data_IF_970811574065
#
_entry.id   IF_970811574065
#
_cell.length_a   1.000
_cell.length_b   1.000
_cell.length_c   1.000
_cell.angle_alpha   90.00
_cell.angle_beta   90.00
_cell.angle_gamma   90.00
#
_symmetry.space_group_name_H-M   'P 1'
#
loop_
_entity.id
_entity.type
_entity.pdbx_description
1 polymer ?
#
# COMPACT_ATOMS: atom_id res chain seq x y z
N UNK A 1 9.16 18.29 -5.81
CA UNK A 1 8.83 16.60 -6.59
C UNK A 1 9.37 16.33 -7.42
N UNK A 2 9.83 15.40 -6.88
CA UNK A 2 10.62 14.17 -7.72
C UNK A 2 10.21 13.21 -8.39
N UNK A 3 10.61 12.85 -9.69
CA UNK A 3 9.71 11.68 -10.25
C UNK A 3 11.01 10.19 -10.66
N UNK A 4 10.36 9.43 -10.27
CA UNK A 4 11.20 7.82 -10.98
C UNK A 4 11.44 7.76 -12.35
N UNK A 5 11.86 7.04 -12.94
CA UNK A 5 12.51 6.46 -14.04
C UNK A 5 11.33 4.93 -14.22
N UNK A 6 10.49 4.56 -13.66
CA UNK A 6 9.76 3.41 -13.94
C UNK A 6 10.12 1.88 -13.20
N UNK A 7 10.56 2.37 -12.01
CA UNK A 7 11.26 0.75 -11.95
C UNK A 7 10.47 0.29 -10.57
N UNK A 8 9.77 -1.01 -11.13
CA UNK A 8 8.95 -1.27 -9.54
C UNK A 8 9.58 -1.82 -8.20
N UNK A 9 10.78 -2.04 -8.31
CA UNK A 9 11.98 -2.06 -7.13
C UNK A 9 12.17 -0.79 -6.14
N UNK A 10 11.89 0.08 -7.17
CA UNK A 10 12.34 1.10 -6.36
C UNK A 10 11.05 1.63 -5.54
N UNK A 11 9.93 0.59 -5.43
CA UNK A 11 8.94 0.90 -4.44
C UNK A 11 8.96 0.16 -2.99
N UNK A 12 10.59 -0.41 -2.88
CA UNK A 12 10.49 -0.75 -1.73
C UNK A 12 11.77 0.49 -0.94
N UNK A 13 11.21 0.63 -0.06
CA UNK A 13 11.42 2.11 0.92
C UNK A 13 13.02 2.41 0.61
N UNK A 14 13.85 1.28 0.76
CA UNK A 14 15.41 1.65 1.12
C UNK A 14 15.61 1.43 -0.43
N UNK A 15 15.30 1.20 -1.33
CA UNK A 15 15.35 1.12 -2.96
C UNK A 15 14.87 2.32 -3.47
N UNK A 16 13.88 3.09 -2.94
CA UNK A 16 13.50 4.70 -3.07
C UNK A 16 14.30 5.46 -2.58
N UNK A 17 15.14 5.20 -1.27
CA UNK A 17 15.93 6.52 -1.24
C UNK A 17 17.30 6.27 -1.90
N UNK A 18 17.63 5.17 -2.46
CA UNK A 18 18.81 5.16 -3.18
C UNK A 18 18.92 5.32 -4.81
N UNK A 19 17.29 5.44 -5.01
CA UNK A 19 17.15 6.09 -6.61
C UNK A 19 16.97 7.99 -6.25
N UNK A 20 16.10 8.36 -5.00
CA UNK A 20 16.53 9.24 -4.76
C UNK A 20 18.29 9.90 -4.20
N UNK A 21 18.89 9.30 -4.18
CA UNK A 21 20.62 9.66 -4.00
C UNK A 21 21.03 9.44 -5.38
N UNK A 22 20.59 9.40 -6.66
CA UNK A 22 20.76 9.33 -7.80
C UNK A 22 21.55 7.81 -8.17
N UNK A 23 21.39 6.99 -7.49
CA UNK A 23 21.79 5.25 -7.38
C UNK A 23 20.98 4.65 -8.21
N UNK A 24 21.70 3.47 -8.19
CA UNK A 24 20.37 2.51 -8.80
C UNK A 24 19.66 1.98 -7.53
N UNK A 25 18.13 1.88 -8.02
CA UNK A 25 17.56 1.59 -6.60
C UNK A 25 17.03 -0.19 -6.64
N UNK A 26 18.61 -0.51 -5.84
CA UNK A 26 18.56 -1.71 -5.08
C UNK A 26 18.38 -1.33 -3.66
N UNK A 27 17.41 -2.80 -3.28
CA UNK A 27 17.00 -2.42 -1.55
C UNK A 27 18.61 -2.39 -1.04
N UNK A 28 18.69 -1.46 0.40
CA UNK A 28 20.31 -1.77 1.06
C UNK A 28 19.89 -2.89 2.24
N UNK A 29 20.69 -4.15 2.45
CA UNK A 29 20.99 -5.17 3.33
C UNK A 29 20.80 -4.17 5.00
N UNK A 30 20.11 -4.62 5.94
CA UNK A 30 19.65 -4.02 6.64
C UNK A 30 20.20 -5.16 7.70
N UNK A 31 21.37 -4.41 9.02
CA UNK A 31 20.81 -2.68 9.14
C UNK A 31 21.74 -2.09 8.57
N UNK A 32 22.34 -0.80 8.50
CA UNK A 32 20.93 -0.51 9.46
C UNK A 32 19.57 -0.05 8.85
N UNK A 33 18.67 0.28 9.49
CA UNK A 33 17.22 0.88 8.94
C UNK A 33 16.94 1.90 8.59
N UNK A 34 16.47 2.64 7.94
CA UNK A 34 16.58 3.84 7.04
C UNK A 34 15.35 4.82 8.12
N UNK A 35 15.08 3.95 9.17
CA UNK A 35 14.37 5.23 9.94
C UNK A 35 15.55 5.60 10.64
N UNK A 36 16.68 4.96 11.04
CA UNK A 36 18.50 5.91 11.51
C UNK A 36 18.75 6.45 10.71
N UNK A 37 19.25 5.93 9.58
CA UNK A 37 20.24 6.04 8.20
C UNK A 37 19.45 5.73 7.20
N UNK A 38 18.88 6.90 6.90
CA UNK A 38 17.78 7.00 5.63
C UNK A 38 18.62 7.50 4.39
N UNK A 39 17.65 8.90 4.00
CA UNK A 39 18.07 9.45 2.76
C UNK A 39 19.21 10.54 3.25
N UNK A 40 20.55 10.66 2.28
CA UNK A 40 21.43 11.40 2.74
C UNK A 40 22.54 11.45 4.10
N UNK A 41 22.22 9.93 4.56
CA UNK A 41 22.49 9.68 5.73
C UNK A 41 21.66 9.97 7.10
N UNK A 42 20.75 10.92 6.54
CA UNK A 42 19.31 11.76 7.86
C UNK A 42 18.48 10.22 7.83
N UNK A 43 18.21 10.02 9.41
CA UNK A 43 16.78 9.58 9.65
C UNK A 43 15.47 9.77 8.85
N UNK A 44 14.97 9.02 8.27
CA UNK A 44 14.18 8.98 7.43
C UNK A 44 12.56 8.01 7.29
N UNK A 45 11.27 8.12 7.30
CA UNK A 45 10.14 7.56 7.46
C UNK A 45 9.42 7.87 6.14
N UNK A 46 9.61 6.46 5.42
CA UNK A 46 8.67 6.48 3.89
C UNK A 46 7.20 5.87 4.32
N UNK A 47 6.39 6.53 3.98
CA UNK A 47 5.07 6.46 4.21
C UNK A 47 4.41 6.44 2.83
N UNK A 48 3.47 5.49 2.71
CA UNK A 48 2.52 5.30 1.13
C UNK A 48 2.00 6.68 1.36
N UNK A 49 1.09 7.19 0.14
CA UNK A 49 0.62 8.19 -0.37
C UNK A 49 -0.82 8.23 0.89
N UNK A 50 -1.49 7.23 0.36
CA UNK A 50 -2.65 6.85 1.17
C UNK A 50 -2.87 6.61 2.72
N UNK A 51 -1.82 6.01 3.89
CA UNK A 51 -1.23 6.23 5.10
C UNK A 51 -1.42 8.05 5.46
N UNK A 52 -1.16 8.97 4.62
CA UNK A 52 -0.82 10.29 5.14
C UNK A 52 -2.14 11.04 4.17
N UNK A 53 -2.39 10.32 3.57
CA UNK A 53 -4.35 11.38 3.30
C UNK A 53 -5.00 11.05 4.71
N UNK A 54 -5.33 9.97 5.07
CA UNK A 54 -5.73 9.63 5.91
C UNK A 54 -5.63 10.60 7.52
N UNK A 55 -3.86 11.17 7.49
CA UNK A 55 -3.66 11.87 8.69
C UNK A 55 -4.51 12.91 9.22
N UNK A 56 -5.02 13.70 8.63
CA UNK A 56 -5.98 14.90 8.27
C UNK A 56 -7.24 14.36 8.83
N UNK A 57 -7.92 13.73 8.68
CA UNK A 57 -9.45 13.11 9.02
C UNK A 57 -9.18 12.66 10.45
N UNK A 58 -7.82 11.69 10.50
CA UNK A 58 -7.51 11.38 11.94
C UNK A 58 -7.09 12.18 12.79
N UNK A 59 -6.87 13.05 12.73
CA UNK A 59 -6.83 14.45 13.48
C UNK A 59 -7.90 15.30 13.99
N UNK A 60 -8.66 15.71 12.89
CA UNK A 60 -10.00 16.25 12.93
C UNK A 60 -10.85 15.44 13.58
N UNK A 61 -11.35 13.91 13.24
CA UNK A 61 -12.21 13.45 13.73
C UNK A 61 -11.80 12.59 14.90
N UNK A 62 -10.35 12.19 14.98
CA UNK A 62 -9.89 11.37 16.39
C UNK A 62 -9.79 10.05 15.59
N UNK A 63 -8.29 9.78 16.71
CA UNK A 63 -8.15 8.29 15.91
C UNK A 63 -9.29 6.81 16.42
N UNK A 64 -10.18 7.03 16.95
CA UNK A 64 -11.22 6.12 17.38
C UNK A 64 -12.10 6.10 15.88
N UNK A 65 -12.65 7.18 15.86
CA UNK A 65 -13.28 7.32 14.49
C UNK A 65 -12.62 6.38 13.34
N UNK A 66 -11.25 6.47 13.13
CA UNK A 66 -10.96 5.68 11.92
C UNK A 66 -10.70 4.13 12.29
N UNK A 67 -10.34 4.08 13.60
CA UNK A 67 -10.10 2.51 14.13
C UNK A 67 -11.94 1.79 13.90
N UNK A 68 -12.65 2.48 14.44
CA UNK A 68 -14.01 2.01 14.03
C UNK A 68 -14.53 1.50 12.64
N UNK A 69 -13.86 2.08 11.11
CA UNK A 69 -14.23 1.78 10.39
C UNK A 69 -13.66 0.37 9.93
N UNK A 70 -13.34 -0.54 10.62
CA UNK A 70 -13.01 -1.61 10.15
C UNK A 70 -13.82 -2.71 10.46
N UNK A 71 -13.72 -4.18 9.78
CA UNK A 71 -14.63 -5.14 10.06
C UNK A 71 -13.14 -6.59 10.29
N UNK A 72 -13.76 -7.55 10.51
CA UNK A 72 -13.27 -8.82 11.20
C UNK A 72 -12.24 -8.21 11.62
N UNK A 73 -11.81 -7.66 12.98
CA UNK A 73 -10.82 -7.69 14.11
C UNK A 73 -9.50 -6.59 13.51
N UNK A 74 -10.17 -5.96 11.54
CA UNK A 74 -9.05 -4.97 11.61
C UNK A 74 -9.45 -3.51 11.96
N UNK A 75 -8.95 -2.29 11.72
CA UNK A 75 -9.04 -0.89 11.99
C UNK A 75 -8.89 0.02 10.71
N UNK A 76 -9.82 0.78 10.17
CA UNK A 76 -9.61 1.66 9.21
C UNK A 76 -10.42 1.43 7.93
N UNK A 77 -9.63 2.23 6.48
CA UNK A 77 -10.24 1.71 5.82
C UNK A 77 -9.32 1.87 4.77
N UNK A 78 -9.27 1.04 3.36
CA UNK A 78 -8.23 0.62 2.50
C UNK A 78 -8.91 1.12 1.32
N UNK A 79 -8.38 1.56 0.60
CA UNK A 79 -8.59 1.83 -0.90
C UNK A 79 -8.43 0.70 -2.12
N UNK A 80 -9.00 -0.19 -2.32
CA UNK A 80 -9.22 -1.19 -3.71
C UNK A 80 -9.21 -0.58 -5.10
N UNK A 81 -8.10 -0.94 -5.62
CA UNK A 81 -7.75 -0.70 -7.57
C UNK A 81 -8.41 -2.03 -7.84
N UNK A 82 -9.31 -1.88 -8.83
CA UNK A 82 -10.31 -2.66 -9.70
C UNK A 82 -10.47 -2.68 -10.45
N UNK A 83 -9.76 -3.57 -10.92
CA UNK A 83 -9.66 -3.46 -13.07
C UNK A 83 -10.55 -4.12 -13.78
N UNK A 84 -11.15 -3.39 -14.50
CA UNK A 84 -12.16 -4.91 -15.19
C UNK A 84 -13.62 -4.51 -14.62
N UNK A 85 -14.73 -5.48 -15.14
CA UNK A 85 -15.95 -5.22 -14.73
C UNK A 85 -16.71 -4.44 -14.66
N UNK A 86 -17.68 -4.10 -14.32
CA UNK A 86 -19.14 -3.06 -14.38
C UNK A 86 -18.77 -1.29 -14.08
N UNK A 87 -18.03 -1.78 -12.94
CA UNK A 87 -17.35 -0.49 -12.15
C UNK A 87 -15.89 -0.23 -12.29
N UNK A 88 -15.15 -0.63 -12.95
CA UNK A 88 -13.47 -0.17 -12.93
C UNK A 88 -13.21 1.04 -12.36
N UNK A 89 -12.00 0.95 -11.51
CA UNK A 89 -11.65 2.17 -10.47
C UNK A 89 -11.42 2.17 -9.20
N UNK A 90 -10.84 2.92 -8.28
CA UNK A 90 -10.76 3.02 -6.68
C UNK A 90 -11.58 2.96 -5.79
N UNK A 91 -12.07 1.83 -5.17
CA UNK A 91 -13.31 1.89 -4.53
C UNK A 91 -12.54 2.10 -3.35
N UNK A 92 -13.08 2.51 -2.02
CA UNK A 92 -13.19 2.75 -0.80
C UNK A 92 -13.66 1.62 0.32
N UNK A 93 -13.07 0.48 0.74
CA UNK A 93 -13.73 -0.56 2.13
C UNK A 93 -13.42 -0.59 3.47
N UNK A 94 -14.16 -0.90 4.40
CA UNK A 94 -13.11 -1.49 5.47
C UNK A 94 -12.09 -2.12 5.18
N UNK A 95 -11.41 -2.16 6.00
CA UNK A 95 -10.28 -3.18 6.53
C UNK A 95 -10.48 -4.28 6.82
N UNK A 96 -9.79 -5.34 6.39
CA UNK A 96 -10.32 -6.92 6.93
C UNK A 96 -11.98 -7.30 6.18
N UNK A 97 -12.13 -6.65 5.02
CA UNK A 97 -13.34 -6.94 3.94
C UNK A 97 -12.93 -8.12 3.32
N UNK A 98 -13.45 -8.94 3.06
CA UNK A 98 -12.64 -10.79 2.22
C UNK A 98 -13.19 -10.26 0.58
N UNK A 99 -12.37 -10.54 0.09
CA UNK A 99 -12.25 -10.81 -1.48
C UNK A 99 -13.25 -11.21 -2.31
N UNK A 100 -14.44 -11.98 -1.17
CA UNK A 100 -15.52 -12.23 -1.71
C UNK A 100 -16.27 -11.44 -1.80
N UNK A 101 -16.68 -10.86 -0.48
CA UNK A 101 -17.46 -9.77 -0.04
C UNK A 101 -17.21 -8.31 -0.88
N UNK A 102 -15.71 -8.06 -1.31
CA UNK A 102 -15.22 -6.74 -1.74
C UNK A 102 -15.86 -7.42 -4.20
N UNK A 103 -15.35 -8.28 -4.17
CA UNK A 103 -15.88 -8.68 -5.33
C UNK A 103 -17.63 -8.93 -5.41
N UNK A 104 -18.43 -9.10 -5.29
CA UNK A 104 -19.34 -9.14 -4.77
C UNK A 104 -20.21 -7.98 -5.15
N UNK A 105 -19.77 -6.91 -3.88
CA UNK A 105 -20.08 -6.04 -3.98
C UNK A 105 -19.89 -4.94 -6.00
N UNK A 106 -18.48 -5.13 -6.05
CA UNK A 106 -17.73 -4.64 -6.97
C UNK A 106 -17.89 -5.41 -8.57
N UNK A 107 -18.72 -7.01 -8.15
CA UNK A 107 -18.76 -7.81 -9.55
C UNK A 107 -19.32 -7.38 -10.82
N UNK A 108 -18.58 -7.03 -11.88
CA UNK A 108 -18.14 -8.18 -12.67
C UNK A 108 -16.91 -8.43 -13.69
N UNK A 109 -16.15 -8.53 -12.34
CA UNK A 109 -14.14 -9.00 -12.93
C UNK A 109 -13.76 -8.06 -12.71
N UNK A 110 -13.49 -7.79 -11.25
CA UNK A 110 -12.74 -6.63 -11.01
C UNK A 110 -11.14 -8.39 -10.60
N UNK A 111 -9.92 -7.90 -11.27
CA UNK A 111 -8.56 -7.88 -10.87
C UNK A 111 -8.26 -6.82 -9.47
N UNK A 112 -8.59 -7.60 -8.24
CA UNK A 112 -7.92 -6.47 -7.12
C UNK A 112 -6.25 -6.18 -7.27
N UNK A 113 -5.86 -4.76 -7.61
CA UNK A 113 -4.49 -4.72 -7.31
C UNK A 113 -4.43 -3.75 -5.95
N UNK A 114 -4.39 -4.16 -5.00
CA UNK A 114 -3.79 -3.81 -3.74
C UNK A 114 -2.96 -3.14 -3.51
N UNK A 115 -2.93 -1.74 -4.09
CA UNK A 115 -2.14 -0.94 -3.79
C UNK A 115 -0.46 -1.02 -2.96
N UNK A 116 0.18 -0.91 -3.67
CA UNK A 116 1.29 -1.38 -2.99
C UNK A 116 2.19 0.37 -2.77
N UNK A 117 2.35 0.26 -1.55
CA UNK A 117 3.80 1.07 -1.09
C UNK A 117 3.64 0.63 1.08
N UNK A 118 4.15 -0.37 1.90
CA UNK A 118 4.19 -0.32 2.69
C UNK A 118 3.71 -1.01 3.05
N UNK A 119 3.92 -2.63 2.56
CA UNK A 119 3.29 -3.60 3.53
C UNK A 119 1.87 -4.35 3.90
N UNK A 120 1.70 -5.17 2.50
CA UNK A 120 1.23 -6.63 2.83
C UNK A 120 2.06 -7.20 1.72
N UNK A 121 3.15 -8.37 2.08
CA UNK A 121 3.23 -9.05 1.29
C UNK A 121 2.08 -10.25 1.21
N UNK A 122 1.14 -10.49 0.73
CA UNK A 122 0.49 -11.29 0.23
C UNK A 122 1.33 -12.78 0.10
N UNK A 123 1.68 -13.62 0.87
CA UNK A 123 2.38 -15.00 0.64
C UNK A 123 2.57 -15.31 -0.41
N UNK A 124 3.84 -15.67 -0.99
CA UNK A 124 3.67 -16.59 -2.03
C UNK A 124 3.09 -16.39 -3.50
N UNK A 125 3.79 -15.96 -4.57
CA UNK A 125 3.09 -15.93 -5.93
C UNK A 125 2.82 -17.10 -6.69
N UNK A 126 2.67 -17.97 -5.76
CA UNK A 126 2.40 -19.98 -6.17
C UNK A 126 0.90 -19.97 -5.51
N UNK A 127 -0.02 -19.41 -5.22
CA UNK A 127 -1.01 -19.90 -4.41
C UNK A 127 -2.16 -19.16 -5.59
N UNK A 128 -2.41 -18.55 -6.39
CA UNK A 128 -3.05 -17.50 -6.80
C UNK A 128 -3.48 -18.10 -8.02
N UNK A 129 -2.63 -19.25 -8.71
CA UNK A 129 -3.25 -19.58 -9.82
C UNK A 129 -4.30 -20.78 -9.61
N UNK A 130 -5.20 -20.54 -8.95
CA UNK A 130 -7.24 -21.33 -9.55
C UNK A 130 -7.22 -21.23 -10.68
N UNK A 131 -6.48 -22.09 -11.55
CA UNK A 131 -7.33 -22.61 -12.65
C UNK A 131 -8.33 -23.17 -13.00
N UNK A 132 -9.42 -22.88 -13.71
CA UNK A 132 -10.93 -22.65 -14.19
C UNK A 132 -11.21 -24.26 -13.47
#
# INVERSE_FOLDING_TARGET
MRRGAGAYICGEESAMIESIEGKRGMPRLRPPFVAQVGLFGRPTLEHNMETLYWIRDILDKGSKWFADKGVNGRKGLRSFFCQGGKNPGVHLAPAGTTVKHSLMTMLEACWMVMNFMVTFQVEHPGEFCQHP
#
